data_IF_916884877481
#
_entry.id   IF_916884877481
#
_cell.length_a   1.000
_cell.length_b   1.000
_cell.length_c   1.000
_cell.angle_alpha   90.00
_cell.angle_beta   90.00
_cell.angle_gamma   90.00
#
_symmetry.space_group_name_H-M   'P 1'
#
loop_
_entity.id
_entity.type
_entity.pdbx_description
1 polymer ?
#
# COMPACT_ATOMS: atom_id res chain seq x y z
N UNK A 1 12.98 -1.92 30.65
CA UNK A 1 12.55 -2.93 31.39
C UNK A 1 12.75 -4.03 30.32
N UNK A 2 12.58 -5.14 31.02
CA UNK A 2 12.14 -6.68 29.90
C UNK A 2 10.58 -6.84 29.30
N UNK A 3 10.41 -6.00 28.66
CA UNK A 3 9.20 -6.10 27.59
C UNK A 3 9.86 -7.00 26.07
N UNK A 4 9.34 -8.33 26.25
CA UNK A 4 9.47 -8.93 25.61
C UNK A 4 8.68 -8.72 24.29
N UNK A 5 8.91 -8.87 23.11
CA UNK A 5 7.98 -8.90 22.27
C UNK A 5 6.27 -9.02 22.08
N UNK A 6 5.70 -8.21 21.74
CA UNK A 6 3.93 -8.39 21.99
C UNK A 6 3.21 -8.38 20.70
N UNK A 7 2.49 -9.83 20.76
CA UNK A 7 2.13 -9.79 19.65
C UNK A 7 0.52 -8.64 19.45
N UNK A 8 0.81 -8.34 18.23
CA UNK A 8 -0.28 -6.99 18.22
C UNK A 8 -1.72 -7.82 17.54
N UNK A 9 -1.60 -8.91 16.61
CA UNK A 9 -2.42 -8.84 15.85
C UNK A 9 -1.70 -11.10 16.21
N UNK A 10 -3.15 -12.00 15.81
CA UNK A 10 -2.50 -13.09 15.90
C UNK A 10 -3.92 -13.78 15.37
N UNK A 11 -3.67 -15.08 15.40
CA UNK A 11 -5.20 -16.50 14.78
C UNK A 11 -5.49 -15.09 13.54
N UNK A 12 -5.10 -14.35 12.48
CA UNK A 12 -5.68 -14.03 11.44
C UNK A 12 -5.88 -14.65 10.16
N UNK A 13 -6.76 -15.36 9.69
CA UNK A 13 -7.05 -15.71 8.25
C UNK A 13 -8.01 -14.57 7.37
N UNK A 14 -7.44 -14.59 6.25
CA UNK A 14 -8.67 -13.41 5.27
C UNK A 14 -8.07 -14.35 4.27
N UNK A 15 -9.40 -14.34 3.42
CA UNK A 15 -9.09 -14.49 2.08
C UNK A 15 -10.20 -13.35 1.29
N UNK A 16 -9.79 -12.77 0.33
CA UNK A 16 -9.54 -11.62 -1.14
C UNK A 16 -10.67 -11.95 -1.82
N UNK A 17 -11.61 -12.69 -2.95
CA UNK A 17 -11.44 -12.60 -3.83
C UNK A 17 -11.80 -11.67 -5.02
N UNK A 18 -11.42 -11.87 -6.32
CA UNK A 18 -11.49 -10.42 -7.18
C UNK A 18 -13.07 -10.16 -7.63
N UNK A 19 -13.22 -8.90 -7.15
CA UNK A 19 -14.33 -8.49 -7.44
C UNK A 19 -15.10 -8.16 -6.31
N UNK A 20 -14.80 -8.51 -5.00
CA UNK A 20 -15.30 -8.38 -3.58
C UNK A 20 -14.34 -7.00 -3.11
N UNK A 21 -14.89 -7.44 -1.66
CA UNK A 21 -14.76 -5.44 -0.67
C UNK A 21 -14.64 -6.43 0.02
N UNK A 22 -13.94 -6.53 0.88
CA UNK A 22 -13.39 -7.16 2.53
C UNK A 22 -13.22 -5.72 3.31
N UNK A 23 -14.29 -5.67 4.41
CA UNK A 23 -13.80 -4.42 5.43
C UNK A 23 -13.71 -5.40 6.82
N UNK A 24 -12.37 -4.33 7.16
CA UNK A 24 -11.98 -4.88 8.88
C UNK A 24 -12.77 -4.00 9.85
N UNK A 25 -13.45 -4.03 10.47
CA UNK A 25 -14.20 -2.75 12.01
C UNK A 25 -13.36 -3.90 13.10
N UNK A 26 -13.45 -2.83 13.89
CA UNK A 26 -12.76 -2.84 15.24
C UNK A 26 -12.37 -1.87 16.29
N UNK A 27 -12.28 -1.88 17.75
CA UNK A 27 -12.12 -0.34 18.14
C UNK A 27 -10.85 -0.01 17.90
N UNK A 28 -10.51 1.37 18.47
CA UNK A 28 -8.93 1.58 18.21
C UNK A 28 -8.41 0.88 18.51
N UNK A 29 -6.84 0.72 17.77
CA UNK A 29 -5.51 -0.34 18.70
C UNK A 29 -6.06 -2.03 18.25
N UNK A 30 -6.71 -2.21 17.98
CA UNK A 30 -7.46 -3.53 17.37
C UNK A 30 -6.61 -4.62 16.19
N UNK A 31 -5.30 -3.83 15.77
CA UNK A 31 -4.67 -4.38 14.65
C UNK A 31 -4.91 -4.21 13.69
N UNK A 32 -6.07 -2.87 12.86
CA UNK A 32 -6.51 -3.18 11.31
C UNK A 32 -5.51 -2.72 10.74
N UNK A 33 -4.89 -1.42 11.39
CA UNK A 33 -3.76 -0.47 10.45
C UNK A 33 -2.26 -1.55 10.56
N UNK A 34 -2.17 -2.22 11.54
CA UNK A 34 -1.01 -3.27 11.40
C UNK A 34 -1.16 -4.38 9.96
N UNK A 35 -2.48 -4.65 10.43
CA UNK A 35 -2.46 -5.58 9.28
C UNK A 35 -2.41 -5.13 7.95
N UNK A 36 -2.90 -3.71 7.51
CA UNK A 36 -2.81 -3.71 6.24
C UNK A 36 -1.57 -3.23 5.77
N UNK A 37 -0.74 -2.60 7.04
CA UNK A 37 0.78 -2.50 6.77
C UNK A 37 1.50 -3.79 6.56
N UNK A 38 1.13 -4.54 6.92
CA UNK A 38 1.70 -5.96 6.95
C UNK A 38 1.50 -6.44 5.46
N UNK A 39 0.52 -6.23 5.14
CA UNK A 39 0.27 -6.55 3.64
C UNK A 39 0.94 -5.75 2.32
N UNK A 40 1.12 -4.53 3.21
CA UNK A 40 2.21 -3.74 2.17
C UNK A 40 3.63 -3.84 2.81
N UNK A 41 4.06 -4.76 2.93
CA UNK A 41 5.23 -4.72 4.17
C UNK A 41 5.69 -3.18 4.36
N UNK A 42 5.15 -2.30 4.84
CA UNK A 42 4.85 -1.32 5.52
C UNK A 42 5.26 -0.75 6.91
N UNK A 43 5.00 -2.21 7.63
CA UNK A 43 5.43 -2.02 8.94
C UNK A 43 6.44 -1.38 9.65
N UNK A 44 6.36 -0.28 10.83
CA UNK A 44 7.08 0.88 10.81
C UNK A 44 8.59 -0.17 11.40
N UNK A 45 9.94 0.01 11.37
CA UNK A 45 10.78 -0.80 11.53
C UNK A 45 11.40 0.31 13.11
N UNK A 46 12.15 -0.44 13.67
CA UNK A 46 12.23 -1.82 14.10
C UNK A 46 10.81 -2.35 15.01
N UNK A 47 10.16 -1.32 15.52
CA UNK A 47 8.88 -1.57 16.01
C UNK A 47 8.10 -2.50 15.99
N UNK A 48 8.11 -2.81 14.57
CA UNK A 48 7.22 -4.10 14.25
C UNK A 48 7.62 -4.80 13.33
N UNK A 49 6.91 -6.17 12.89
CA UNK A 49 7.57 -7.18 11.88
C UNK A 49 6.81 -8.26 12.31
N UNK A 50 6.64 -8.99 10.77
CA UNK A 50 5.85 -10.04 10.60
C UNK A 50 6.46 -11.30 11.27
N UNK A 51 5.57 -11.69 12.65
CA UNK A 51 6.25 -12.65 13.08
C UNK A 51 6.20 -13.99 12.46
N UNK A 52 5.23 -14.28 12.01
CA UNK A 52 5.05 -15.97 11.62
C UNK A 52 3.59 -15.65 10.56
N UNK A 53 3.57 -16.58 9.45
CA UNK A 53 2.53 -16.39 8.69
C UNK A 53 3.05 -16.08 7.01
N UNK A 54 1.90 -16.43 6.09
CA UNK A 54 2.36 -15.60 5.02
C UNK A 54 1.39 -14.64 4.31
N UNK A 55 1.59 -14.19 3.30
CA UNK A 55 0.71 -12.80 2.50
C UNK A 55 0.68 -13.21 1.20
N UNK A 56 -0.28 -13.74 0.70
CA UNK A 56 -0.36 -13.82 -0.97
C UNK A 56 -1.30 -13.44 -1.51
N UNK A 57 -0.11 -12.75 -2.71
CA UNK A 57 -1.28 -11.97 -3.80
C UNK A 57 -1.22 -12.97 -5.11
N UNK A 58 -2.47 -13.25 -5.44
CA UNK A 58 -2.44 -14.43 -5.98
C UNK A 58 -1.24 -15.55 -5.77
N UNK A 59 -0.45 -15.63 -6.61
CA UNK A 59 0.45 -16.63 -6.54
C UNK A 59 2.09 -16.37 -6.23
N UNK A 60 2.13 -14.68 -6.04
CA UNK A 60 3.01 -14.36 -5.60
C UNK A 60 2.97 -14.30 -3.38
N UNK A 61 4.00 -15.02 -3.17
CA UNK A 61 4.42 -15.00 -1.75
C UNK A 61 4.87 -13.40 -1.78
N UNK A 62 4.26 -12.82 -0.44
CA UNK A 62 4.87 -11.09 -0.03
C UNK A 62 5.33 -11.27 0.65
N UNK A 63 5.48 -12.24 1.97
CA UNK A 63 6.37 -12.10 3.24
C UNK A 63 7.84 -12.14 3.12
N UNK A 64 8.12 -12.69 2.15
CA UNK A 64 9.69 -13.05 1.74
C UNK A 64 10.39 -12.17 0.18
N UNK A 65 9.82 -11.59 -0.11
CA UNK A 65 10.17 -10.49 -1.47
C UNK A 65 11.36 -9.44 -0.65
N UNK A 66 11.99 -9.39 -1.44
CA UNK A 66 12.95 -7.73 -0.95
C UNK A 66 12.20 -6.49 -1.50
N UNK A 67 12.94 -5.73 -1.08
CA UNK A 67 12.03 -4.30 -1.06
C UNK A 67 11.96 -4.31 -2.55
N UNK A 68 13.21 -4.32 -3.76
CA UNK A 68 13.25 -4.27 -4.98
C UNK A 68 11.60 -4.95 -5.46
N UNK A 69 11.92 -6.09 -5.49
CA UNK A 69 10.49 -6.65 -5.62
C UNK A 69 8.81 -6.19 -5.53
N UNK A 70 9.14 -5.70 -3.86
CA UNK A 70 7.83 -4.94 -3.06
C UNK A 70 7.16 -3.73 -4.04
N UNK A 71 9.06 -3.66 -4.66
CA UNK A 71 8.49 -1.72 -5.34
C UNK A 71 7.82 -2.22 -6.67
N UNK A 72 7.99 -3.23 -7.13
CA UNK A 72 7.47 -3.31 -8.59
C UNK A 72 5.83 -3.84 -8.03
N UNK A 73 5.28 -4.03 -7.23
CA UNK A 73 4.14 -4.61 -6.91
C UNK A 73 3.14 -3.64 -6.44
N UNK A 74 3.51 -2.35 -5.05
CA UNK A 74 3.33 -1.69 -4.42
C UNK A 74 3.22 -0.47 -5.86
N UNK A 75 2.10 0.54 -5.75
CA UNK A 75 1.95 1.03 -6.77
C UNK A 75 1.44 0.64 -8.07
N UNK A 76 1.55 -0.79 -8.55
CA UNK A 76 0.94 -1.56 -10.13
C UNK A 76 -0.17 -2.10 -9.57
N UNK A 77 0.43 -2.85 -8.92
CA UNK A 77 -0.58 -4.55 -8.46
C UNK A 77 -1.33 -4.37 -7.20
N UNK A 78 -0.50 -3.60 -5.96
CA UNK A 78 -1.81 -3.03 -4.54
C UNK A 78 -1.34 -1.41 -4.41
N UNK A 79 -2.04 -0.69 -4.21
CA UNK A 79 -2.18 0.64 -3.77
C UNK A 79 -2.78 0.55 -2.07
N UNK A 80 -2.18 1.73 -1.57
CA UNK A 80 -2.72 2.18 -0.16
C UNK A 80 -3.36 3.89 -0.38
N UNK A 81 -4.34 4.11 0.31
CA UNK A 81 -4.32 5.70 0.69
C UNK A 81 -4.40 5.20 1.93
N UNK A 82 -4.35 6.31 2.02
CA UNK A 82 -3.62 6.99 3.65
C UNK A 82 -4.35 7.70 4.48
N UNK A 83 -4.67 7.19 5.73
CA UNK A 83 -6.14 7.97 6.38
C UNK A 83 -5.67 9.40 6.91
N UNK A 84 -4.32 10.05 7.00
CA UNK A 84 -4.25 11.04 6.81
C UNK A 84 -3.68 11.84 5.51
N UNK A 85 -4.69 12.33 4.01
CA UNK A 85 -4.20 12.79 2.89
C UNK A 85 -2.62 13.43 2.85
N UNK A 86 -2.95 14.23 3.87
CA UNK A 86 -1.66 15.02 3.65
C UNK A 86 -0.49 14.32 3.88
N UNK A 87 -0.18 13.14 4.75
CA UNK A 87 1.00 12.61 5.10
C UNK A 87 1.60 11.76 3.86
N UNK A 88 0.83 11.73 2.48
CA UNK A 88 0.89 11.10 1.15
C UNK A 88 0.98 12.18 0.07
N UNK A 89 1.03 13.07 0.28
CA UNK A 89 1.07 14.35 -0.81
C UNK A 89 2.46 15.14 0.01
N UNK A 90 3.42 15.25 -1.36
CA UNK A 90 4.81 16.37 -1.40
C UNK A 90 3.96 17.43 -1.49
N UNK A 91 4.22 18.58 -0.64
CA UNK A 91 3.92 19.70 -0.90
C UNK A 91 4.96 20.88 -1.25
N UNK A 92 5.93 20.65 -1.90
CA UNK A 92 6.78 20.91 -3.00
C UNK A 92 6.66 20.78 -4.19
N UNK A 93 5.76 18.97 -4.40
CA UNK A 93 5.52 18.98 -6.04
C UNK A 93 4.22 19.73 -6.31
N UNK A 94 3.64 19.68 -7.72
CA UNK A 94 2.43 19.70 -8.34
C UNK A 94 1.80 18.29 -8.18
N UNK A 95 0.14 18.34 -8.17
CA UNK A 95 -0.18 17.22 -8.10
C UNK A 95 0.15 16.45 -9.33
N UNK A 96 -0.28 17.28 -10.34
CA UNK A 96 0.65 16.64 -11.94
C UNK A 96 1.63 15.95 -11.72
N UNK A 97 3.13 16.67 -11.10
CA UNK A 97 4.05 15.66 -11.26
C UNK A 97 4.05 14.67 -10.39
N UNK A 98 3.14 15.01 -9.16
CA UNK A 98 3.36 13.64 -8.20
C UNK A 98 2.24 12.30 -8.76
N UNK A 99 1.47 12.67 -9.72
CA UNK A 99 0.91 11.62 -10.05
C UNK A 99 1.84 11.00 -11.49
N UNK A 100 2.14 11.94 -12.13
CA UNK A 100 3.09 11.53 -13.40
C UNK A 100 4.62 10.94 -12.86
N UNK A 101 5.01 11.14 -11.82
CA UNK A 101 5.87 10.27 -11.20
C UNK A 101 5.61 8.66 -11.30
N UNK A 102 4.51 8.41 -10.51
CA UNK A 102 4.06 7.60 -9.92
C UNK A 102 3.71 6.34 -11.25
N UNK A 103 3.49 6.83 -12.35
CA UNK A 103 3.27 6.12 -13.71
C UNK A 103 4.07 6.30 -13.92
N UNK A 104 5.46 6.76 -14.61
CA UNK A 104 6.49 6.64 -14.82
C UNK A 104 7.80 5.75 -14.21
N UNK A 105 6.78 5.53 -13.07
CA UNK A 105 7.58 4.57 -12.21
C UNK A 105 7.32 3.35 -12.29
N UNK A 106 6.72 2.99 -12.74
CA UNK A 106 5.92 1.54 -12.88
C UNK A 106 5.00 1.60 -14.50
N UNK A 107 5.24 1.93 -15.43
CA UNK A 107 5.36 1.91 -16.78
C UNK A 107 5.81 2.24 -18.10
N UNK A 108 6.01 1.95 -19.02
CA UNK A 108 6.96 2.34 -20.37
C UNK A 108 6.07 3.70 -21.04
N UNK A 109 5.44 3.93 -20.43
CA UNK A 109 4.66 5.50 -20.81
C UNK A 109 5.69 6.32 -21.15
N UNK A 110 5.62 7.29 -22.26
CA UNK A 110 6.53 8.58 -22.48
C UNK A 110 5.80 9.68 -21.83
N UNK A 111 7.03 10.74 -21.28
CA UNK A 111 6.01 11.42 -20.16
C UNK A 111 4.82 12.26 -21.09
N UNK A 112 4.57 12.30 -22.34
CA UNK A 112 3.56 12.82 -22.46
C UNK A 112 2.52 12.26 -22.55
N UNK A 113 2.63 10.79 -22.94
CA UNK A 113 1.31 9.95 -22.51
C UNK A 113 1.51 9.49 -20.50
N UNK A 114 2.29 9.60 -19.97
CA UNK A 114 2.21 10.00 -19.11
C UNK A 114 1.22 10.74 -17.91
N UNK A 115 1.16 12.43 -18.63
CA UNK A 115 0.78 13.13 -18.37
C UNK A 115 -0.70 13.12 -18.68
N UNK A 116 -1.07 12.65 -19.81
CA UNK A 116 -2.42 12.80 -20.95
C UNK A 116 -2.86 11.75 -19.83
N UNK A 117 -2.47 10.50 -19.24
CA UNK A 117 -3.00 9.55 -18.19
C UNK A 117 -3.17 10.11 -16.62
N UNK A 118 -2.56 10.94 -16.29
CA UNK A 118 -3.16 12.10 -15.02
C UNK A 118 -3.96 12.46 -15.05
N UNK A 119 -4.46 13.08 -16.22
CA UNK A 119 -4.81 14.58 -16.79
C UNK A 119 -6.65 13.19 -16.52
N UNK A 120 -6.55 12.30 -17.33
CA UNK A 120 -7.68 11.10 -17.34
C UNK A 120 -8.08 10.79 -15.80
N UNK A 121 -7.15 10.73 -14.92
CA UNK A 121 -7.48 10.13 -13.63
C UNK A 121 -8.00 11.17 -13.11
N UNK A 122 -7.16 12.76 -12.90
CA UNK A 122 -8.38 13.59 -12.28
C UNK A 122 -9.80 13.79 -12.55
N UNK A 123 -9.46 14.23 -14.15
CA UNK A 123 -11.26 14.16 -14.35
C UNK A 123 -12.08 13.28 -13.82
N UNK A 124 -11.57 11.42 -13.84
CA UNK A 124 -12.22 10.83 -13.16
C UNK A 124 -13.09 10.73 -11.97
N UNK A 125 -12.37 11.68 -11.34
CA UNK A 125 -12.21 12.25 -9.68
C UNK A 125 -13.10 13.70 -10.16
N UNK A 126 -13.51 14.17 -11.12
CA UNK A 126 -13.68 15.71 -11.13
C UNK A 126 -12.98 16.53 -10.45
N UNK A 127 -11.88 16.31 -11.17
CA UNK A 127 -10.31 17.33 -10.86
C UNK A 127 -10.00 18.11 -11.97
N UNK A 128 -10.31 19.56 -12.45
CA UNK A 128 -9.99 19.84 -13.39
C UNK A 128 -8.92 20.79 -13.56
#
# INVERSE_FOLDING_TARGET
GEEGSREVVSNLSLTLERGETLCIAGESGSGKSMTALAIMQLLPQPAARISAGTIRLADTELTTLDERRMRRIRGDRIAMIFQEPMTSLNPVLSIGRQLTESIEAHTSLTPAQARQRAIEALKAVRIS
#
